data_IF_936983738116
#
_entry.id   IF_936983738116
#
_cell.length_a   1.000
_cell.length_b   1.000
_cell.length_c   1.000
_cell.angle_alpha   90.00
_cell.angle_beta   90.00
_cell.angle_gamma   90.00
#
_symmetry.space_group_name_H-M   'P 1'
#
loop_
_entity.id
_entity.type
_entity.pdbx_description
1 polymer ?
#
# COMPACT_ATOMS: atom_id res chain seq x y z
N UNK A 1 -12.09 5.52 -25.54
CA UNK A 1 -11.34 6.03 -24.03
C UNK A 1 -11.53 7.13 -23.35
N UNK A 2 -13.07 7.39 -22.54
CA UNK A 2 -13.77 9.06 -22.10
C UNK A 2 -12.45 10.07 -21.74
N UNK A 3 -12.25 10.71 -22.35
CA UNK A 3 -10.82 11.79 -22.07
C UNK A 3 -10.99 12.23 -20.92
N UNK A 4 -10.97 11.55 -19.33
CA UNK A 4 -10.93 11.66 -18.32
C UNK A 4 -9.83 12.51 -18.08
N UNK A 5 -9.85 13.88 -17.46
CA UNK A 5 -8.29 14.26 -17.48
C UNK A 5 -7.51 14.10 -16.11
N UNK A 6 -6.14 13.65 -16.19
CA UNK A 6 -5.47 12.57 -15.66
C UNK A 6 -5.37 13.55 -14.23
N UNK A 7 -5.25 13.01 -12.83
CA UNK A 7 -5.13 13.39 -11.46
C UNK A 7 -4.86 12.37 -10.78
N UNK A 8 -4.47 12.69 -9.68
CA UNK A 8 -3.82 11.67 -8.42
C UNK A 8 -4.48 12.26 -7.14
N UNK A 9 -4.89 11.73 -5.78
CA UNK A 9 -5.06 12.02 -5.15
C UNK A 9 -4.34 11.00 -3.93
N UNK A 10 -3.96 11.83 -3.16
CA UNK A 10 -3.22 10.97 -2.01
C UNK A 10 -3.29 11.69 -0.96
N UNK A 11 -3.85 11.21 0.41
CA UNK A 11 -4.00 11.28 1.57
C UNK A 11 -5.46 12.66 1.14
N UNK A 12 -5.14 14.30 1.92
CA UNK A 12 -6.06 15.05 1.56
C UNK A 12 -5.39 15.96 0.83
N UNK A 13 -4.35 15.84 -0.30
CA UNK A 13 -3.86 16.35 -1.56
C UNK A 13 -4.55 15.73 -2.61
N UNK A 14 -5.00 16.48 -3.78
CA UNK A 14 -5.20 16.26 -5.15
C UNK A 14 -3.85 17.02 -6.28
N UNK A 15 -3.34 16.02 -6.97
CA UNK A 15 -2.62 17.24 -8.44
C UNK A 15 -3.11 16.78 -9.17
N UNK A 16 -2.95 17.79 -10.03
CA UNK A 16 -3.45 18.04 -11.34
C UNK A 16 -2.90 18.64 -12.44
N UNK A 17 -3.13 18.90 -13.58
CA UNK A 17 -2.20 19.78 -14.76
C UNK A 17 -1.09 18.20 -15.09
N UNK A 18 -0.97 17.14 -15.36
CA UNK A 18 -0.07 16.43 -15.95
C UNK A 18 0.67 16.74 -16.67
N UNK A 19 2.10 17.16 -16.23
CA UNK A 19 3.17 17.48 -17.06
C UNK A 19 3.77 16.41 -18.01
N UNK A 20 4.08 15.44 -17.66
CA UNK A 20 4.71 14.29 -18.37
C UNK A 20 4.41 13.14 -17.53
N UNK A 21 5.05 12.19 -17.70
CA UNK A 21 4.77 10.29 -17.67
C UNK A 21 6.15 10.11 -18.25
N UNK A 22 7.15 9.07 -17.20
CA UNK A 22 8.28 8.72 -17.15
C UNK A 22 8.22 6.92 -16.02
N UNK A 23 8.98 6.29 -16.75
CA UNK A 23 9.15 5.01 -15.93
C UNK A 23 11.10 5.38 -15.45
N UNK A 24 11.41 6.26 -15.88
CA UNK A 24 13.06 6.79 -15.30
C UNK A 24 13.23 7.74 -13.46
N UNK A 25 13.40 6.54 -12.82
CA UNK A 25 13.15 7.29 -11.52
C UNK A 25 14.37 8.21 -11.11
N UNK A 26 15.23 8.36 -12.19
CA UNK A 26 16.24 9.58 -12.29
C UNK A 26 15.89 11.18 -12.14
N UNK A 27 14.43 10.93 -12.87
CA UNK A 27 13.73 11.98 -13.26
C UNK A 27 13.45 12.77 -11.77
N UNK A 28 12.83 11.95 -10.41
CA UNK A 28 12.72 12.61 -9.12
C UNK A 28 13.86 13.18 -8.68
N UNK A 29 15.00 13.31 -8.81
CA UNK A 29 16.42 14.11 -8.43
C UNK A 29 15.98 15.12 -9.14
N UNK A 30 15.10 15.75 -9.86
CA UNK A 30 14.77 17.14 -9.88
C UNK A 30 13.33 17.50 -8.87
N UNK A 31 13.15 18.41 -9.00
CA UNK A 31 11.66 19.09 -8.04
C UNK A 31 10.75 18.85 -8.53
N UNK A 32 9.62 18.94 -8.73
CA UNK A 32 8.24 18.76 -8.64
C UNK A 32 7.33 18.10 -7.62
N UNK A 33 6.07 18.09 -8.20
CA UNK A 33 4.76 17.37 -7.45
C UNK A 33 4.97 16.03 -8.61
N UNK A 34 5.17 14.89 -7.78
CA UNK A 34 5.46 13.67 -8.49
C UNK A 34 4.62 12.52 -7.62
N UNK A 35 4.12 11.85 -8.36
CA UNK A 35 3.25 10.81 -8.01
C UNK A 35 3.66 9.43 -8.42
N UNK A 36 4.23 8.35 -7.77
CA UNK A 36 4.92 7.30 -8.42
C UNK A 36 4.38 6.29 -7.87
N UNK A 37 4.00 5.30 -9.48
CA UNK A 37 3.67 4.12 -8.77
C UNK A 37 4.08 2.85 -9.11
N UNK A 38 4.48 2.07 -8.31
CA UNK A 38 5.37 0.98 -8.08
C UNK A 38 4.66 -0.26 -8.03
N UNK A 39 4.59 -1.12 -9.55
CA UNK A 39 4.03 -2.36 -9.48
C UNK A 39 5.02 -3.25 -8.90
N UNK A 40 3.93 -4.76 -8.61
CA UNK A 40 4.81 -5.67 -7.84
C UNK A 40 6.08 -6.47 -8.84
N UNK A 41 5.81 -6.21 -10.09
CA UNK A 41 6.61 -6.58 -10.73
C UNK A 41 7.72 -5.68 -11.29
N UNK A 42 8.17 -4.97 -10.62
CA UNK A 42 8.89 -3.74 -10.87
C UNK A 42 8.22 -2.61 -11.67
N UNK A 43 7.71 -2.53 -12.48
CA UNK A 43 7.23 -1.34 -13.50
C UNK A 43 6.82 -0.11 -12.69
N UNK A 44 7.33 0.79 -13.18
CA UNK A 44 7.27 1.93 -12.26
C UNK A 44 6.57 3.03 -13.51
N UNK A 45 5.74 3.70 -12.65
CA UNK A 45 5.36 4.60 -13.99
C UNK A 45 5.24 6.37 -12.56
N UNK A 46 6.44 7.00 -13.04
CA UNK A 46 6.42 8.98 -12.40
C UNK A 46 5.53 9.66 -13.07
N UNK A 47 4.40 10.22 -12.15
CA UNK A 47 4.00 11.18 -12.98
C UNK A 47 3.84 12.53 -12.14
N UNK A 48 4.07 13.47 -13.24
CA UNK A 48 4.65 15.00 -12.68
C UNK A 48 3.69 16.02 -13.12
N UNK A 49 3.01 16.32 -12.37
CA UNK A 49 1.76 17.65 -12.16
C UNK A 49 2.82 19.16 -11.86
N UNK A 50 1.51 20.02 -12.48
CA UNK A 50 1.88 21.48 -11.83
C UNK A 50 1.11 21.81 -10.99
N UNK A 51 0.01 21.03 -10.37
CA UNK A 51 -0.63 22.03 -9.54
C UNK A 51 -1.18 21.03 -8.40
N UNK A 52 -0.43 21.02 -7.11
CA UNK A 52 -1.38 20.84 -5.96
C UNK A 52 -2.55 21.50 -5.50
N UNK A 53 -3.44 20.82 -4.58
CA UNK A 53 -4.70 21.71 -3.91
C UNK A 53 -5.23 20.29 -2.63
N UNK A 54 -6.12 20.86 -2.20
CA UNK A 54 -6.90 20.29 -1.62
C UNK A 54 -7.56 18.90 -2.47
N UNK A 55 -8.13 17.63 -1.20
CA UNK A 55 -8.61 16.71 -2.25
C UNK A 55 -9.76 16.71 -2.14
N UNK A 56 -10.72 16.62 -3.69
CA UNK A 56 -11.82 16.91 -3.84
C UNK A 56 -13.19 16.48 -2.64
N UNK A 57 -13.86 17.14 -2.39
CA UNK A 57 -14.99 17.21 -1.48
C UNK A 57 -15.81 16.45 -2.17
N UNK A 58 -16.40 16.16 -3.62
CA UNK A 58 -17.43 15.38 -3.73
C UNK A 58 -16.34 14.94 -5.07
N UNK A 59 -17.25 13.11 -4.55
CA UNK A 59 -16.78 12.01 -5.86
C UNK A 59 -17.71 11.76 -6.54
N UNK A 60 -17.15 10.85 -7.57
CA UNK A 60 -18.31 10.84 -9.04
C UNK A 60 -19.13 9.50 -8.13
N UNK A 61 -20.38 9.43 -9.00
CA UNK A 61 -20.88 7.74 -8.54
C UNK A 61 -19.77 6.74 -9.04
N UNK A 62 -20.08 5.91 -8.17
CA UNK A 62 -19.24 4.04 -8.56
C UNK A 62 -20.38 3.06 -9.40
N UNK A 63 -20.52 2.29 -10.11
CA UNK A 63 -21.31 1.58 -10.58
C UNK A 63 -20.16 0.12 -10.87
N UNK A 64 -19.49 -0.03 -10.00
CA UNK A 64 -19.19 -1.03 -10.37
C UNK A 64 -18.92 -2.34 -10.92
N UNK A 65 -18.67 -3.52 -11.16
CA UNK A 65 -19.05 -4.63 -12.05
C UNK A 65 -19.95 -5.71 -11.26
N UNK A 66 -20.67 -5.91 -11.48
CA UNK A 66 -21.72 -6.82 -10.57
C UNK A 66 -20.89 -8.24 -9.65
N UNK A 67 -21.46 -8.19 -8.71
CA UNK A 67 -20.96 -10.18 -8.24
C UNK A 67 -20.19 -10.62 -8.45
N UNK A 68 -21.35 -11.29 -9.51
CA UNK A 68 -21.02 -12.23 -10.46
C UNK A 68 -20.22 -12.49 -11.19
N UNK A 69 -19.89 -11.38 -11.97
CA UNK A 69 -18.58 -11.34 -12.73
C UNK A 69 -17.37 -11.60 -12.10
N UNK A 70 -16.89 -11.29 -10.65
CA UNK A 70 -15.91 -11.32 -10.26
C UNK A 70 -15.51 -12.69 -10.41
N UNK A 71 -14.04 -13.05 -10.92
CA UNK A 71 -13.50 -14.60 -10.56
C UNK A 71 -12.24 -14.41 -9.87
N UNK A 72 -11.87 -15.63 -9.15
CA UNK A 72 -10.66 -15.68 -8.17
C UNK A 72 -9.63 -16.24 -8.88
N UNK A 73 -8.49 -15.84 -8.99
CA UNK A 73 -7.26 -16.60 -9.46
C UNK A 73 -6.84 -18.13 -8.57
N UNK A 74 -7.28 -18.05 -7.10
CA UNK A 74 -7.45 -19.14 -6.23
C UNK A 74 -8.53 -19.66 -6.19
N UNK A 75 -9.34 -21.11 -6.38
CA UNK A 75 -10.33 -21.30 -5.43
C UNK A 75 -10.57 -21.28 -3.95
N UNK A 76 -11.20 -21.76 -3.04
CA UNK A 76 -10.86 -22.36 -2.25
C UNK A 76 -10.17 -24.00 -1.68
N UNK A 77 -10.00 -24.83 -2.86
CA UNK A 77 -9.29 -26.28 -2.72
C UNK A 77 -7.82 -25.71 -2.93
N UNK A 78 -7.25 -24.65 -3.81
CA UNK A 78 -6.25 -24.46 -4.44
C UNK A 78 -5.73 -23.74 -3.42
N UNK A 79 -6.35 -22.52 -2.72
CA UNK A 79 -6.00 -21.68 -1.50
C UNK A 79 -5.38 -22.85 -0.72
N UNK A 80 -6.24 -23.92 -0.33
CA UNK A 80 -5.71 -24.79 1.12
C UNK A 80 -4.93 -25.56 0.60
N UNK A 81 -4.39 -25.92 -0.54
CA UNK A 81 -3.46 -26.85 -0.88
C UNK A 81 -1.90 -25.81 -0.72
N UNK A 82 -2.15 -24.84 -1.19
CA UNK A 82 -1.12 -23.41 -0.87
C UNK A 82 -0.95 -23.27 0.76
N UNK A 83 -1.56 -23.06 1.29
CA UNK A 83 -1.54 -23.66 2.92
C UNK A 83 -0.96 -24.63 3.18
N UNK A 84 -1.22 -25.46 3.15
CA UNK A 84 -0.11 -26.56 3.38
C UNK A 84 1.09 -26.97 3.14
N UNK A 85 1.55 -26.18 1.46
CA UNK A 85 2.72 -26.43 1.31
C UNK A 85 3.75 -25.53 1.83
N UNK A 86 3.19 -24.58 2.16
CA UNK A 86 3.65 -23.17 3.22
C UNK A 86 4.16 -24.03 4.36
N UNK A 87 3.34 -24.57 5.25
CA UNK A 87 3.98 -25.15 6.17
C UNK A 87 4.55 -26.19 6.11
N UNK A 88 4.76 -26.95 5.29
CA UNK A 88 5.40 -27.74 5.34
C UNK A 88 6.64 -27.13 5.00
N UNK A 89 6.87 -26.04 4.23
CA UNK A 89 8.12 -25.46 3.89
C UNK A 89 8.81 -24.75 5.23
N UNK A 90 8.18 -24.30 5.76
CA UNK A 90 8.40 -23.68 7.15
C UNK A 90 8.59 -25.06 8.33
N UNK A 91 8.34 -26.13 8.12
CA UNK A 91 8.65 -27.29 8.77
C UNK A 91 9.83 -27.91 8.81
N UNK A 92 9.93 -27.88 7.32
CA UNK A 92 11.18 -28.18 6.89
C UNK A 92 11.98 -26.84 6.82
N UNK A 93 12.08 -25.85 7.79
CA UNK A 93 13.38 -24.45 7.63
C UNK A 93 13.56 -24.12 6.42
N UNK A 94 12.94 -24.11 5.40
CA UNK A 94 13.01 -23.88 4.13
C UNK A 94 12.73 -21.87 4.30
N UNK A 95 11.57 -21.55 4.73
CA UNK A 95 11.11 -20.21 4.99
C UNK A 95 10.55 -19.59 6.54
N UNK A 96 10.34 -18.98 6.88
CA UNK A 96 10.30 -18.49 8.59
C UNK A 96 8.47 -18.46 8.13
N UNK A 97 8.23 -17.29 7.08
CA UNK A 97 6.71 -16.99 6.91
C UNK A 97 6.49 -16.78 5.21
N UNK A 98 5.21 -17.31 4.64
CA UNK A 98 4.88 -16.87 3.28
C UNK A 98 3.68 -15.93 3.54
N UNK A 99 3.41 -14.71 2.62
CA UNK A 99 2.54 -14.37 2.87
C UNK A 99 1.04 -14.95 1.61
N UNK A 100 0.57 -15.81 1.48
CA UNK A 100 -0.63 -16.32 0.31
C UNK A 100 -1.63 -15.27 0.11
N UNK A 101 -1.94 -14.66 -0.79
CA UNK A 101 -2.64 -14.04 -1.77
C UNK A 101 -3.62 -14.80 -3.10
N UNK A 102 -4.49 -14.32 -3.32
CA UNK A 102 -5.59 -14.50 -4.41
C UNK A 102 -6.15 -12.99 -5.05
N UNK A 103 -5.93 -13.05 -6.13
CA UNK A 103 -6.28 -12.55 -7.03
C UNK A 103 -8.03 -12.13 -7.34
N UNK A 104 -8.89 -11.03 -7.13
CA UNK A 104 -10.19 -11.04 -7.45
C UNK A 104 -10.04 -10.41 -8.74
N UNK A 105 -10.55 -10.48 -10.03
CA UNK A 105 -11.15 -9.85 -11.52
C UNK A 105 -12.46 -10.11 -12.19
N UNK A 106 -12.66 -8.45 -12.31
CA UNK A 106 -13.57 -8.69 -13.11
C UNK A 106 -13.24 -7.74 -14.32
N UNK A 107 -14.27 -8.27 -15.85
CA UNK A 107 -14.43 -6.96 -16.79
C UNK A 107 -14.90 -5.91 -16.46
N UNK A 108 -14.32 -4.50 -16.52
CA UNK A 108 -14.87 -3.47 -16.62
C UNK A 108 -15.14 -2.18 -17.66
N UNK A 109 -16.26 -1.76 -17.50
CA UNK A 109 -16.03 -1.09 -18.42
C UNK A 109 -15.62 0.20 -19.15
N UNK A 110 -15.46 0.73 -20.55
CA UNK A 110 -14.06 1.57 -20.75
C UNK A 110 -14.76 3.07 -19.88
N UNK A 111 -16.01 3.15 -19.47
CA UNK A 111 -17.01 4.50 -19.35
C UNK A 111 -16.61 4.24 -17.66
N UNK A 112 -16.08 3.54 -16.75
CA UNK A 112 -15.80 3.47 -15.13
C UNK A 112 -14.90 4.42 -15.48
N UNK A 113 -15.07 5.13 -13.96
CA UNK A 113 -14.17 6.19 -13.44
C UNK A 113 -13.58 6.09 -12.06
N UNK A 114 -12.63 5.55 -12.31
CA UNK A 114 -11.77 4.75 -10.94
C UNK A 114 -12.14 6.34 -10.10
N UNK A 115 -12.20 7.01 -10.03
CA UNK A 115 -12.31 8.01 -8.66
C UNK A 115 -13.46 7.87 -8.22
N UNK A 116 -14.79 7.33 -9.06
CA UNK A 116 -16.29 6.88 -8.40
C UNK A 116 -15.86 5.60 -7.03
N UNK A 117 -14.81 4.38 -7.66
CA UNK A 117 -14.64 3.46 -6.52
C UNK A 117 -13.69 4.26 -5.32
N UNK A 118 -12.56 5.10 -5.56
CA UNK A 118 -11.77 5.99 -4.81
C UNK A 118 -13.29 6.82 -3.58
N UNK A 119 -13.99 7.24 -4.00
CA UNK A 119 -14.82 7.43 -3.30
C UNK A 119 -15.58 6.51 -2.23
N UNK A 120 -16.01 5.41 -3.22
CA UNK A 120 -16.56 4.78 -2.01
C UNK A 120 -15.55 3.90 -1.32
N UNK A 121 -14.31 4.04 -1.21
CA UNK A 121 -13.37 3.09 -0.39
C UNK A 121 -12.89 4.21 0.57
N UNK A 122 -13.05 5.60 0.05
CA UNK A 122 -12.62 6.72 1.61
C UNK A 122 -13.74 6.62 2.23
N UNK A 123 -14.70 6.27 2.27
CA UNK A 123 -16.40 6.24 2.91
C UNK A 123 -16.29 4.89 3.66
N UNK A 124 -16.32 3.44 3.22
CA UNK A 124 -16.78 2.58 3.28
C UNK A 124 -15.17 1.71 4.03
N UNK A 125 -14.02 2.04 4.05
CA UNK A 125 -12.57 1.65 4.41
C UNK A 125 -11.59 2.73 4.79
N UNK A 126 -12.03 4.20 5.57
CA UNK A 126 -11.32 5.20 5.98
C UNK A 126 -9.39 4.70 6.75
N UNK A 127 -8.95 5.24 5.19
CA UNK A 127 -7.34 4.72 5.56
C UNK A 127 -6.03 5.78 5.61
N UNK A 128 -5.10 6.22 6.22
CA UNK A 128 -4.23 6.94 6.73
C UNK A 128 -3.62 7.26 5.31
N UNK A 129 -3.15 6.16 4.22
CA UNK A 129 -2.52 6.18 2.70
C UNK A 129 -3.75 6.28 1.72
N UNK A 130 -4.64 6.53 2.22
CA UNK A 130 -5.82 5.99 0.97
C UNK A 130 -5.39 7.10 -0.53
N UNK A 131 -5.45 6.28 -1.67
CA UNK A 131 -5.01 7.41 -2.73
C UNK A 131 -5.78 6.94 -4.00
N UNK A 132 -5.88 7.51 -4.91
CA UNK A 132 -6.17 7.41 -6.42
C UNK A 132 -4.92 7.88 -6.94
N UNK A 133 -5.26 7.29 -8.53
CA UNK A 133 -4.46 7.48 -9.47
C UNK A 133 -5.30 7.45 -10.83
N UNK A 134 -5.06 8.28 -11.78
CA UNK A 134 -5.59 8.28 -13.10
C UNK A 134 -4.65 9.18 -14.00
N UNK A 135 -3.68 8.16 -14.29
CA UNK A 135 -2.61 8.94 -15.64
C UNK A 135 -2.84 7.65 -16.59
N UNK A 136 -2.20 7.89 -18.03
CA UNK A 136 -1.84 7.25 -18.92
C UNK A 136 -1.22 5.43 -18.26
N UNK A 137 -2.04 4.51 -18.43
CA UNK A 137 -1.72 3.44 -18.37
C UNK A 137 -1.74 2.95 -16.98
N UNK A 138 -2.05 3.54 -15.83
CA UNK A 138 -2.15 3.66 -14.42
C UNK A 138 -3.31 3.84 -14.39
N UNK A 139 -4.26 3.42 -13.71
CA UNK A 139 -5.57 3.77 -12.46
C UNK A 139 -5.81 3.05 -11.70
N UNK A 140 -5.72 3.54 -10.12
CA UNK A 140 -4.84 2.83 -9.15
C UNK A 140 -6.44 3.36 -8.27
N UNK A 141 -7.22 2.76 -6.95
CA UNK A 141 -7.66 2.95 -6.17
C UNK A 141 -7.44 2.47 -5.29
N UNK A 142 -6.58 3.22 -3.67
CA UNK A 142 -5.97 2.47 -2.63
C UNK A 142 -6.66 2.86 -1.07
N UNK A 143 -6.80 1.98 -0.27
CA UNK A 143 -7.38 1.84 0.98
C UNK A 143 -6.33 1.59 1.84
N UNK A 144 -5.40 1.77 1.58
CA UNK A 144 -4.16 1.16 2.50
C UNK A 144 -3.52 1.57 4.13
N UNK A 145 -3.76 0.91 4.39
CA UNK A 145 -3.52 1.57 6.45
C UNK A 145 -1.94 1.34 6.57
N UNK A 146 -0.98 0.26 5.91
CA UNK A 146 0.24 -0.02 6.12
C UNK A 146 0.64 1.14 5.52
N UNK A 147 2.12 2.13 6.18
CA UNK A 147 2.56 3.05 5.58
C UNK A 147 4.61 1.96 5.31
N UNK A 148 4.86 1.65 4.01
CA UNK A 148 6.17 1.32 3.67
C UNK A 148 6.76 1.85 3.41
N UNK A 149 6.74 2.72 3.01
CA UNK A 149 8.44 3.42 3.44
C UNK A 149 7.78 5.73 3.70
N UNK A 150 8.02 6.36 4.28
CA UNK A 150 8.02 7.73 4.17
C UNK A 150 10.25 8.19 3.92
N UNK A 151 10.15 9.17 3.57
CA UNK A 151 11.64 9.89 3.47
C UNK A 151 10.94 11.44 3.93
N UNK A 152 11.86 12.27 4.62
CA UNK A 152 12.03 13.65 4.93
C UNK A 152 13.56 13.75 5.12
N UNK A 153 13.72 14.60 4.18
CA UNK A 153 15.19 15.37 3.88
C UNK A 153 16.29 13.55 3.74
N UNK A 154 17.05 13.12 5.15
CA UNK A 154 17.75 12.39 5.33
C UNK A 154 16.74 11.29 5.92
N UNK A 155 15.98 11.54 7.02
CA UNK A 155 15.04 10.59 7.56
C UNK A 155 13.83 9.56 6.84
N UNK A 156 14.11 8.44 6.86
CA UNK A 156 13.85 7.72 6.40
C UNK A 156 13.02 6.64 7.37
N UNK A 157 11.70 6.34 7.20
CA UNK A 157 10.92 5.61 8.23
C UNK A 157 9.59 4.93 7.16
N UNK A 158 9.54 3.43 7.91
CA UNK A 158 8.88 2.27 7.69
C UNK A 158 7.60 2.13 8.86
N UNK A 159 6.77 1.82 8.75
CA UNK A 159 5.50 1.14 10.04
C UNK A 159 4.54 0.22 9.51
N UNK A 160 5.67 -1.03 9.56
CA UNK A 160 5.17 -2.23 9.19
C UNK A 160 4.17 -2.67 10.02
N UNK A 161 2.80 -3.20 9.63
CA UNK A 161 2.04 -3.75 10.52
C UNK A 161 2.06 -5.49 10.21
N UNK A 162 1.69 -6.25 11.45
CA UNK A 162 1.66 -7.37 12.20
C UNK A 162 1.47 -7.71 13.19
N UNK A 163 -0.37 -8.57 12.89
CA UNK A 163 -0.93 -8.94 14.27
C UNK A 163 -2.58 -7.87 13.67
N UNK A 164 -3.40 -8.35 13.69
CA UNK A 164 -5.01 -8.16 12.93
C UNK A 164 -5.78 -8.40 14.26
N UNK A 165 -6.22 -8.08 15.28
CA UNK A 165 -7.38 -8.41 16.05
C UNK A 165 -8.19 -7.63 15.76
N UNK A 166 -9.89 -8.21 16.67
CA UNK A 166 -11.16 -7.26 16.52
C UNK A 166 -10.61 -6.25 17.80
N UNK A 167 -11.25 -4.97 17.76
CA UNK A 167 -10.78 -3.76 18.58
C UNK A 167 -11.57 -4.46 20.21
N UNK A 168 -10.23 -3.95 20.68
CA UNK A 168 -10.33 -4.30 22.36
C UNK A 168 -10.14 -5.71 22.70
N UNK A 169 -9.42 -6.59 21.43
CA UNK A 169 -8.89 -7.97 22.28
C UNK A 169 -7.42 -7.84 21.99
N UNK A 170 -7.08 -8.37 22.99
CA UNK A 170 -5.79 -8.89 23.13
C UNK A 170 -5.05 -9.49 22.33
N UNK A 171 -3.47 -8.55 21.59
CA UNK A 171 -2.74 -9.70 20.74
C UNK A 171 -2.18 -10.71 21.75
N UNK A 172 -1.85 -12.05 20.51
CA UNK A 172 -1.32 -13.15 21.85
C UNK A 172 0.32 -13.32 21.17
N UNK A 173 1.15 -13.98 21.94
CA UNK A 173 2.63 -13.73 22.13
C UNK A 173 2.96 -14.07 20.66
N UNK A 174 2.32 -14.91 19.93
CA UNK A 174 2.23 -14.97 18.44
C UNK A 174 2.01 -13.64 17.50
N UNK A 175 1.13 -13.05 17.47
CA UNK A 175 1.27 -12.00 17.15
C UNK A 175 2.40 -10.42 17.44
N UNK A 176 2.51 -10.73 18.65
CA UNK A 176 3.81 -10.08 18.64
C UNK A 176 5.18 -10.53 18.04
N UNK A 177 5.56 -12.20 18.25
CA UNK A 177 6.80 -12.64 17.61
C UNK A 177 6.88 -12.44 16.35
N UNK A 178 5.41 -12.45 15.24
CA UNK A 178 5.76 -11.93 14.09
C UNK A 178 5.83 -10.75 13.57
N UNK A 179 5.39 -9.61 14.24
CA UNK A 179 5.52 -8.17 14.25
C UNK A 179 7.77 -7.82 14.53
N UNK A 180 7.86 -9.06 15.67
CA UNK A 180 8.83 -8.37 15.52
C UNK A 180 10.18 -9.36 14.18
N UNK A 181 9.59 -10.14 13.89
CA UNK A 181 10.25 -10.65 12.85
C UNK A 181 9.94 -9.65 12.02
N UNK A 182 9.63 -9.17 11.63
CA UNK A 182 9.43 -7.75 10.19
C UNK A 182 10.21 -7.06 10.90
N UNK A 183 9.64 -6.53 12.02
CA UNK A 183 10.78 -5.18 12.15
C UNK A 183 12.21 -5.62 12.02
N UNK A 184 12.73 -6.48 12.22
CA UNK A 184 14.01 -7.23 12.43
C UNK A 184 14.63 -7.08 10.74
N UNK A 185 13.34 -8.01 9.73
CA UNK A 185 13.40 -7.59 8.69
C UNK A 185 13.72 -6.14 8.24
N UNK A 186 13.15 -5.11 8.42
CA UNK A 186 13.04 -3.43 7.77
C UNK A 186 13.72 -3.03 8.27
N UNK A 187 14.63 -3.37 9.79
CA UNK A 187 15.74 -2.88 10.09
C UNK A 187 16.74 -3.30 9.28
N UNK A 188 17.03 -4.53 8.81
CA UNK A 188 18.22 -5.17 7.85
C UNK A 188 18.35 -4.23 6.37
N UNK A 189 16.63 -4.27 5.97
CA UNK A 189 16.52 -3.59 4.91
C UNK A 189 17.18 -2.17 4.97
N UNK A 190 17.04 -1.53 5.99
CA UNK A 190 17.33 -0.05 5.89
C UNK A 190 18.49 -0.08 6.08
N UNK A 191 19.09 -0.67 6.95
CA UNK A 191 20.64 -0.66 7.18
C UNK A 191 21.51 -1.25 6.11
N UNK A 192 21.07 -1.48 5.05
CA UNK A 192 21.63 -1.34 3.79
C UNK A 192 22.01 0.18 3.63
N UNK A 193 21.23 0.94 3.49
CA UNK A 193 20.72 2.50 2.45
C UNK A 193 21.13 3.52 3.61
N UNK A 194 20.99 3.17 4.98
CA UNK A 194 21.17 4.05 6.49
C UNK A 194 22.39 4.37 6.36
N UNK A 195 23.22 5.26 7.18
CA UNK A 195 24.20 5.34 7.95
C UNK A 195 24.03 4.59 9.21
N UNK A 196 25.51 4.34 9.29
CA UNK A 196 25.88 3.08 10.09
C UNK A 196 25.51 3.60 11.64
N UNK A 197 24.36 2.64 12.30
CA UNK A 197 24.14 2.85 13.64
C UNK A 197 23.12 3.96 14.08
N UNK A 198 22.52 4.36 12.58
CA UNK A 198 21.14 5.62 12.75
C UNK A 198 19.79 4.54 12.58
N UNK A 199 19.89 3.64 12.18
CA UNK A 199 18.68 2.90 12.61
C UNK A 199 18.15 2.52 13.51
N UNK A 200 16.85 2.59 14.36
CA UNK A 200 16.44 2.88 15.44
C UNK A 200 14.88 2.18 15.46
N UNK A 201 14.17 1.32 16.36
CA UNK A 201 13.18 1.04 16.65
C UNK A 201 11.74 2.13 17.66
N UNK A 202 11.69 3.55 17.39
CA UNK A 202 10.98 4.46 18.10
C UNK A 202 9.81 3.77 19.03
N UNK A 203 8.58 3.07 18.14
CA UNK A 203 7.67 2.15 18.49
C UNK A 203 8.09 0.54 17.95
N UNK A 204 7.61 -0.38 19.02
CA UNK A 204 7.66 -1.71 19.02
C UNK A 204 6.33 -2.05 19.52
N UNK A 205 5.66 -3.22 18.64
CA UNK A 205 4.06 -3.39 18.86
C UNK A 205 3.50 -2.73 19.51
N UNK A 206 3.25 -1.66 19.11
CA UNK A 206 2.31 -0.22 19.59
C UNK A 206 0.69 -0.74 18.55
N UNK A 207 0.18 -1.11 19.89
CA UNK A 207 -1.70 -0.86 18.97
C UNK A 207 -2.11 0.27 18.45
N UNK A 208 -2.61 0.37 17.18
CA UNK A 208 -3.60 1.47 16.56
C UNK A 208 -4.61 0.55 16.40
N UNK A 209 -5.63 1.60 17.08
CA UNK A 209 -7.42 1.42 16.74
C UNK A 209 -7.83 2.13 15.08
N UNK A 210 -8.45 1.13 14.56
CA UNK A 210 -9.14 1.49 13.20
C UNK A 210 -10.50 0.42 13.71
N UNK A 211 -11.40 1.51 12.82
CA UNK A 211 -13.00 1.04 12.57
C UNK A 211 -12.80 -0.19 12.61
N UNK A 212 -13.22 -0.88 14.15
CA UNK A 212 -14.12 -2.00 13.87
C UNK A 212 -12.45 -2.93 14.27
N UNK A 213 -11.43 -2.13 14.12
CA UNK A 213 -10.04 -3.62 13.67
C UNK A 213 -8.92 -2.94 15.11
N UNK A 214 -8.16 -3.70 15.60
CA UNK A 214 -6.61 -2.84 15.67
C UNK A 214 -5.68 -3.46 14.92
N UNK A 215 -4.47 -2.70 15.38
CA UNK A 215 -3.55 -3.34 14.45
C UNK A 215 -2.08 -3.60 15.26
N UNK A 216 -1.41 -4.04 15.71
CA UNK A 216 0.12 -3.99 15.86
C UNK A 216 1.24 -3.93 14.86
N UNK A 217 1.90 -2.55 15.57
CA UNK A 217 2.13 -1.28 14.49
C UNK A 217 3.70 -0.95 15.07
N UNK A 218 5.00 -0.96 14.65
CA UNK A 218 5.92 -1.08 14.94
C UNK A 218 6.68 0.26 13.72
N UNK A 219 7.68 0.88 14.25
CA UNK A 219 8.08 1.89 13.72
C UNK A 219 9.50 1.74 13.70
N UNK A 220 10.54 1.73 12.52
CA UNK A 220 11.68 1.26 12.39
C UNK A 220 11.93 2.71 11.47
N UNK A 221 12.65 3.34 11.76
CA UNK A 221 13.68 4.72 11.13
C UNK A 221 15.10 4.47 10.96
N UNK A 222 15.83 5.82 10.38
CA UNK A 222 17.04 5.77 10.29
C UNK A 222 17.73 6.84 9.21
N UNK A 223 18.68 7.33 9.63
CA UNK A 223 19.58 8.46 8.31
C UNK A 223 20.01 7.70 7.29
N UNK A 224 19.14 8.13 5.75
CA UNK A 224 20.22 7.47 4.66
C UNK A 224 21.51 8.44 4.53
N UNK A 225 22.76 7.66 4.03
CA UNK A 225 24.06 7.32 3.92
C UNK A 225 24.41 8.52 2.26
#
# INVERSE_FOLDING_TARGET
MGDLDPLAVVGDRCFTGLRDVTSDLSALDGSGLWVVVVRFEGEVTCARFDRGGPAPRTWPSWSGPPTAAWTSSLDREAFGKGVVAIREAIAAGDVYEVNLCRLLSAPVGADIDILGLAGVLRTENPAPHAAVVRVPGVELASASPELFLRRDGALVESRPIKGTAASGAMFSDKDRAENVMIVDLVRNDLGRVCETGSVTVPALCAVEEHPGLAHLVSTVEGELA
#
